data_IF_985910429841
#
_entry.id   IF_985910429841
#
_cell.length_a   1.000
_cell.length_b   1.000
_cell.length_c   1.000
_cell.angle_alpha   90.00
_cell.angle_beta   90.00
_cell.angle_gamma   90.00
#
_symmetry.space_group_name_H-M   'P 1'
#
loop_
_entity.id
_entity.type
_entity.pdbx_description
1 polymer ?
#
# COMPACT_ATOMS: atom_id res chain seq x y z
N UNK A 1 -57.13 22.40 17.04
CA UNK A 1 -55.90 22.40 15.52
C UNK A 1 -54.70 22.84 15.24
N UNK A 2 -53.85 21.83 15.15
CA UNK A 2 -52.56 22.38 15.04
C UNK A 2 -52.06 23.27 14.14
N UNK A 3 -50.97 24.02 14.54
CA UNK A 3 -50.14 25.60 13.67
C UNK A 3 -49.42 24.46 13.83
N UNK A 4 -48.43 23.66 12.77
CA UNK A 4 -47.08 23.63 12.95
C UNK A 4 -46.40 24.13 11.45
N UNK A 5 -45.95 25.28 12.83
CA UNK A 5 -44.94 26.39 12.05
C UNK A 5 -43.89 25.81 11.83
N UNK A 6 -43.07 25.62 10.64
CA UNK A 6 -41.63 25.02 10.03
C UNK A 6 -40.78 26.15 10.88
N UNK A 7 -40.41 25.47 11.82
CA UNK A 7 -38.91 26.27 12.54
C UNK A 7 -37.46 25.73 11.61
N UNK A 8 -37.33 26.61 10.25
CA UNK A 8 -35.81 26.33 9.62
C UNK A 8 -34.94 27.04 10.55
N UNK A 9 -34.14 26.05 11.18
CA UNK A 9 -32.91 26.79 11.80
C UNK A 9 -32.01 27.02 10.16
N UNK A 10 -31.35 28.43 10.51
CA UNK A 10 -30.33 29.10 9.28
C UNK A 10 -29.51 27.80 9.91
N UNK A 11 -28.78 27.02 8.73
CA UNK A 11 -27.46 26.38 8.53
C UNK A 11 -26.21 27.35 8.11
N UNK A 12 -25.65 27.28 9.74
CA UNK A 12 -24.41 28.03 9.69
C UNK A 12 -23.47 27.03 8.91
N UNK A 13 -23.02 27.08 8.12
CA UNK A 13 -22.23 26.68 7.17
C UNK A 13 -21.28 27.57 7.09
N UNK A 14 -19.86 26.97 7.72
CA UNK A 14 -18.33 28.09 8.03
C UNK A 14 -18.33 28.10 6.77
N UNK A 15 -17.85 29.57 5.63
CA UNK A 15 -17.26 29.03 4.23
C UNK A 15 -16.18 28.86 3.81
N UNK A 16 -15.80 27.63 3.44
CA UNK A 16 -15.14 26.98 3.07
C UNK A 16 -14.62 25.14 2.75
N UNK A 17 -15.47 24.88 1.76
CA UNK A 17 -15.59 23.85 1.18
C UNK A 17 -15.96 23.47 -0.05
N UNK A 18 -15.37 24.50 -1.16
CA UNK A 18 -15.02 24.32 -2.34
C UNK A 18 -14.23 22.56 -2.49
N UNK A 19 -14.74 22.09 -3.44
CA UNK A 19 -14.04 20.87 -3.73
C UNK A 19 -12.80 20.59 -3.84
N UNK A 20 -12.20 20.01 -2.40
CA UNK A 20 -11.19 19.74 -1.78
C UNK A 20 -11.44 18.87 -0.54
N UNK A 21 -9.82 18.11 -0.36
CA UNK A 21 -10.19 17.21 0.47
C UNK A 21 -10.25 17.60 2.09
N UNK A 22 -11.32 16.27 2.92
CA UNK A 22 -11.73 16.78 3.48
C UNK A 22 -10.97 17.50 4.85
N UNK A 23 -11.48 18.56 6.14
CA UNK A 23 -10.46 18.63 6.95
C UNK A 23 -9.67 17.89 7.39
N UNK A 24 -8.53 18.02 7.94
CA UNK A 24 -7.51 17.20 8.28
C UNK A 24 -8.63 16.83 9.91
N UNK A 25 -8.17 15.70 10.88
CA UNK A 25 -9.03 15.39 12.50
C UNK A 25 -8.19 16.62 12.82
N UNK A 26 -8.44 16.65 14.21
CA UNK A 26 -7.53 17.51 15.08
C UNK A 26 -6.78 16.51 15.66
N UNK A 27 -5.01 16.31 15.60
CA UNK A 27 -3.97 15.29 16.16
C UNK A 27 -3.81 15.14 17.33
N UNK A 28 -4.49 16.43 17.95
CA UNK A 28 -4.42 16.04 19.71
C UNK A 28 -5.46 15.15 20.03
N UNK A 29 -6.57 15.21 19.52
CA UNK A 29 -8.07 14.47 19.78
C UNK A 29 -7.70 13.02 19.12
N UNK A 30 -6.95 13.00 18.03
CA UNK A 30 -6.53 11.21 18.18
C UNK A 30 -5.81 11.09 18.40
N UNK A 31 -4.74 11.81 18.98
CA UNK A 31 -3.25 10.82 19.88
C UNK A 31 -4.09 10.42 21.17
N UNK A 32 -5.18 11.08 21.93
CA UNK A 32 -5.78 10.76 23.02
C UNK A 32 -6.41 9.88 22.55
N UNK A 33 -7.92 10.17 22.02
CA UNK A 33 -8.17 8.64 21.51
C UNK A 33 -7.39 7.51 21.06
N UNK A 34 -6.67 7.11 20.89
CA UNK A 34 -5.54 6.00 20.48
C UNK A 34 -4.65 5.72 21.81
N UNK A 35 -4.57 6.49 22.55
CA UNK A 35 -4.32 6.38 24.15
C UNK A 35 -5.09 5.47 24.65
N UNK A 36 -6.11 6.11 24.86
CA UNK A 36 -7.29 4.98 25.52
C UNK A 36 -7.56 4.27 24.89
N UNK A 37 -7.57 3.97 23.45
CA UNK A 37 -7.92 2.32 23.21
C UNK A 37 -6.95 1.26 23.25
N UNK A 38 -5.83 2.24 23.18
CA UNK A 38 -4.26 1.15 23.62
C UNK A 38 -4.38 0.78 24.96
N UNK A 39 -5.12 1.26 26.27
CA UNK A 39 -5.00 0.80 27.20
C UNK A 39 -6.32 0.23 27.99
N UNK A 40 -7.80 0.51 26.78
CA UNK A 40 -8.83 -0.45 27.09
C UNK A 40 -8.11 -1.80 26.57
N UNK A 41 -7.84 -1.80 25.02
CA UNK A 41 -6.88 -3.47 24.73
C UNK A 41 -6.07 -3.45 25.56
N UNK A 42 -5.48 -3.45 26.32
CA UNK A 42 -3.82 -3.85 26.91
C UNK A 42 -2.81 -3.68 26.66
N UNK A 43 -3.07 -3.10 25.55
CA UNK A 43 -1.83 -2.83 24.47
C UNK A 43 -0.96 -1.87 25.27
N UNK A 44 0.21 -2.80 25.25
CA UNK A 44 1.29 -1.89 25.66
C UNK A 44 2.12 -1.39 25.02
N UNK A 45 3.03 -0.09 25.20
CA UNK A 45 3.91 -0.06 23.99
C UNK A 45 5.22 -0.50 23.47
N UNK A 46 5.33 -0.96 22.75
CA UNK A 46 6.64 -1.45 22.26
C UNK A 46 7.83 -1.63 22.78
N UNK A 47 8.62 -2.74 23.55
CA UNK A 47 9.43 -3.13 23.80
C UNK A 47 9.79 -3.70 23.23
N UNK A 48 11.46 -2.87 22.41
CA UNK A 48 12.58 -4.18 20.96
C UNK A 48 13.02 -5.28 22.26
N UNK A 49 13.04 -5.38 23.62
CA UNK A 49 13.80 -6.54 24.77
C UNK A 49 12.68 -7.62 24.79
N UNK A 50 11.39 -7.19 24.60
CA UNK A 50 10.15 -7.79 24.56
C UNK A 50 9.76 -8.87 23.05
N UNK A 51 10.81 -8.54 22.10
CA UNK A 51 10.68 -9.06 20.52
C UNK A 51 11.89 -10.10 21.12
N UNK A 52 11.33 -11.29 20.72
CA UNK A 52 12.30 -13.05 20.64
C UNK A 52 13.30 -12.58 19.65
N UNK A 53 14.85 -13.07 19.75
CA UNK A 53 15.95 -12.59 18.81
C UNK A 53 15.35 -13.18 17.23
N UNK A 54 15.92 -12.73 16.39
CA UNK A 54 15.30 -13.06 15.20
C UNK A 54 15.77 -14.32 15.02
N UNK A 55 14.88 -15.84 14.22
CA UNK A 55 15.47 -16.58 14.30
C UNK A 55 16.07 -16.84 13.06
N UNK A 56 15.50 -15.98 12.32
CA UNK A 56 16.28 -16.41 10.57
C UNK A 56 17.60 -16.24 10.61
N UNK A 57 18.39 -17.44 10.05
CA UNK A 57 19.88 -17.35 9.13
C UNK A 57 19.99 -16.23 8.68
N UNK A 58 21.08 -15.46 8.94
CA UNK A 58 21.37 -14.73 7.41
C UNK A 58 22.14 -15.42 6.43
N UNK A 59 21.66 -15.41 5.37
CA UNK A 59 22.36 -16.15 4.05
C UNK A 59 23.65 -15.65 4.27
N UNK A 60 24.22 -16.76 3.85
CA UNK A 60 25.71 -16.07 4.14
C UNK A 60 26.22 -15.95 2.88
N UNK A 61 25.58 -15.62 1.22
CA UNK A 61 25.65 -15.02 -0.11
C UNK A 61 24.66 -14.53 -0.55
N UNK A 62 25.37 -13.76 -1.85
CA UNK A 62 24.12 -13.39 -2.93
C UNK A 62 23.29 -14.75 -3.19
N UNK A 63 22.20 -14.49 -3.32
CA UNK A 63 20.90 -15.05 -3.91
C UNK A 63 21.50 -15.40 -5.48
N UNK A 64 21.85 -14.30 -6.12
CA UNK A 64 22.17 -14.06 -7.54
C UNK A 64 23.09 -15.17 -7.60
N UNK A 65 23.97 -15.57 -6.70
CA UNK A 65 25.35 -16.37 -7.00
C UNK A 65 24.61 -18.23 -6.87
N UNK A 66 23.75 -18.08 -6.25
CA UNK A 66 22.88 -19.46 -6.22
C UNK A 66 22.62 -20.34 -7.52
N UNK A 67 23.21 -21.70 -7.77
CA UNK A 67 22.91 -22.49 -8.74
C UNK A 67 21.67 -22.47 -9.24
N UNK A 68 20.41 -22.80 -8.35
CA UNK A 68 19.28 -22.46 -9.26
C UNK A 68 19.13 -20.95 -9.66
N UNK A 69 19.22 -19.55 -9.00
CA UNK A 69 19.14 -18.17 -9.52
C UNK A 69 19.87 -18.55 -11.11
N UNK A 70 21.27 -19.15 -11.18
CA UNK A 70 21.69 -19.25 -12.32
C UNK A 70 21.24 -19.88 -13.48
N UNK A 71 20.29 -20.89 -13.05
CA UNK A 71 19.51 -21.83 -13.61
C UNK A 71 18.37 -21.48 -14.10
N UNK A 72 17.91 -20.84 -13.62
CA UNK A 72 16.79 -20.03 -13.96
C UNK A 72 16.81 -18.82 -15.20
N UNK A 73 18.28 -18.44 -14.27
CA UNK A 73 18.51 -16.97 -15.55
C UNK A 73 19.00 -17.85 -16.71
N UNK A 74 19.52 -18.59 -16.64
CA UNK A 74 19.68 -19.12 -17.91
C UNK A 74 18.74 -19.58 -19.00
N UNK A 75 17.27 -20.62 -18.31
CA UNK A 75 16.59 -21.04 -18.74
C UNK A 75 15.44 -19.60 -19.11
N UNK A 76 15.46 -18.73 -18.47
CA UNK A 76 14.76 -16.94 -19.20
C UNK A 76 15.25 -16.74 -20.02
N UNK A 77 16.68 -16.56 -20.25
CA UNK A 77 17.96 -16.27 -21.82
C UNK A 77 17.63 -16.84 -22.39
N UNK A 78 17.28 -18.55 -22.37
CA UNK A 78 16.97 -19.20 -23.69
C UNK A 78 15.46 -19.51 -24.52
N UNK A 79 14.71 -18.71 -22.83
CA UNK A 79 13.07 -18.45 -23.45
C UNK A 79 13.13 -17.19 -24.74
N UNK A 80 13.86 -16.40 -23.80
CA UNK A 80 13.96 -14.74 -24.93
C UNK A 80 14.55 -14.87 -26.39
N UNK A 81 15.48 -15.88 -26.12
CA UNK A 81 16.20 -15.95 -27.22
C UNK A 81 15.72 -17.08 -28.26
N UNK A 82 14.51 -17.74 -27.62
CA UNK A 82 13.85 -18.18 -28.73
C UNK A 82 12.33 -17.83 -28.42
N UNK A 83 12.05 -16.53 -28.40
CA UNK A 83 10.60 -16.01 -28.62
C UNK A 83 9.85 -16.44 -27.84
N UNK A 84 9.71 -17.42 -27.02
CA UNK A 84 8.98 -17.93 -26.05
C UNK A 84 8.75 -16.71 -24.64
N UNK A 85 9.29 -15.93 -24.78
CA UNK A 85 9.46 -14.93 -23.53
C UNK A 85 9.73 -13.46 -24.31
N UNK A 86 8.74 -12.32 -24.34
CA UNK A 86 8.86 -11.25 -24.63
C UNK A 86 9.93 -10.53 -24.01
N UNK A 87 11.07 -9.94 -24.32
CA UNK A 87 12.15 -9.34 -23.61
C UNK A 87 11.63 -8.28 -22.50
N UNK A 88 11.13 -7.19 -23.07
CA UNK A 88 10.10 -6.69 -22.23
C UNK A 88 9.47 -7.19 -20.79
N UNK A 89 8.82 -8.59 -20.76
CA UNK A 89 8.69 -9.34 -19.69
C UNK A 89 9.88 -9.75 -18.65
N UNK A 90 10.91 -9.46 -18.79
CA UNK A 90 11.99 -9.12 -17.80
C UNK A 90 12.32 -7.83 -17.11
N UNK A 91 11.51 -6.99 -17.75
CA UNK A 91 12.17 -5.29 -17.50
C UNK A 91 10.47 -4.93 -15.77
N UNK A 92 10.89 -3.83 -15.23
CA UNK A 92 9.85 -3.17 -14.32
C UNK A 92 8.69 -3.14 -15.07
N UNK A 93 7.56 -3.55 -14.51
CA UNK A 93 6.02 -3.27 -14.94
C UNK A 93 6.00 -1.79 -15.47
N UNK A 94 6.58 -0.85 -15.07
CA UNK A 94 6.56 0.59 -15.76
C UNK A 94 7.16 1.07 -16.80
N UNK A 95 8.00 -0.15 -17.22
CA UNK A 95 9.31 -0.21 -18.27
C UNK A 95 8.54 -1.17 -19.65
N UNK A 96 7.58 -1.99 -19.01
CA UNK A 96 6.57 -2.92 -20.20
C UNK A 96 6.20 -2.11 -21.20
N UNK A 97 5.89 -2.70 -22.24
CA UNK A 97 4.51 -2.63 -23.43
C UNK A 97 3.38 -2.31 -22.59
N UNK A 98 2.34 -1.77 -22.28
CA UNK A 98 1.05 -1.73 -21.55
C UNK A 98 0.14 -3.07 -21.87
N UNK A 99 -0.37 -3.52 -21.04
CA UNK A 99 -1.65 -4.59 -21.23
C UNK A 99 -3.10 -4.46 -20.94
N UNK A 100 -4.00 -4.07 -22.08
CA UNK A 100 -4.17 -4.74 -23.34
C UNK A 100 -3.21 -3.46 -24.14
N UNK A 101 -2.80 -4.07 -24.87
CA UNK A 101 -1.81 -3.03 -26.09
C UNK A 101 -2.78 -2.01 -26.31
N UNK A 102 -2.53 -0.81 -26.62
CA UNK A 102 -3.29 0.27 -27.42
C UNK A 102 -3.49 -0.07 -28.58
N UNK A 103 -3.29 -1.02 -29.31
CA UNK A 103 -3.52 -1.44 -30.89
C UNK A 103 -3.14 -2.37 -30.58
N UNK A 104 -4.21 -3.65 -31.25
CA UNK A 104 -4.18 -4.77 -31.84
C UNK A 104 -3.67 -4.81 -33.26
N UNK A 105 -3.00 -5.50 -34.18
CA UNK A 105 -2.95 -5.92 -34.91
C UNK A 105 -3.50 -6.90 -35.49
N UNK A 106 -4.13 -6.85 -36.41
CA UNK A 106 -5.21 -6.70 -37.29
C UNK A 106 -5.19 -7.81 -38.33
#
# INVERSE_FOLDING_TARGET
>A
MSNHEHRRLPSTHPPGTERGMPPKPDDDALAERTRAERVEAGIEAYDPDDVPPATDVRSRGKVTESEQYRGMKAEMDRQVRAGELAADQLWARKERAPYPPTRYEV
#
